data_IF_567215386623
#
_entry.id   IF_567215386623
#
_cell.length_a   1.000
_cell.length_b   1.000
_cell.length_c   1.000
_cell.angle_alpha   90.00
_cell.angle_beta   90.00
_cell.angle_gamma   90.00
#
_symmetry.space_group_name_H-M   'P 1'
#
loop_
_entity.id
_entity.type
_entity.pdbx_description
1 polymer ?
#
# COMPACT_ATOMS: atom_id res chain seq x y z
N UNK A 1 -14.76 1.38 -18.58
CA UNK A 1 -13.67 -0.34 -18.82
C UNK A 1 -12.91 -0.24 -17.25
N UNK A 2 -13.40 -1.09 -16.57
CA UNK A 2 -12.88 -0.73 -15.27
C UNK A 2 -11.81 -1.96 -14.66
N UNK A 3 -11.95 -3.14 -15.66
CA UNK A 3 -10.38 -4.02 -15.51
C UNK A 3 -9.29 -3.37 -15.73
N UNK A 4 -8.46 -2.81 -15.29
CA UNK A 4 -7.19 -3.01 -15.50
C UNK A 4 -6.18 -3.59 -14.38
N UNK A 5 -5.62 -3.95 -14.61
CA UNK A 5 -4.68 -5.03 -13.42
C UNK A 5 -4.49 -4.43 -12.42
N UNK A 6 -4.49 -2.89 -12.55
CA UNK A 6 -4.21 -2.27 -11.74
C UNK A 6 -5.12 -1.68 -10.82
N UNK A 7 -6.21 -1.91 -10.52
CA UNK A 7 -7.64 -1.76 -9.80
C UNK A 7 -7.66 -2.83 -8.85
N UNK A 8 -7.17 -4.63 -9.57
CA UNK A 8 -7.06 -4.88 -8.82
C UNK A 8 -6.22 -5.28 -7.77
N UNK A 9 -5.12 -5.00 -8.41
CA UNK A 9 -3.47 -5.39 -7.41
C UNK A 9 -3.44 -3.91 -6.18
N UNK A 10 -4.45 -2.50 -6.67
CA UNK A 10 -4.94 -1.94 -5.43
C UNK A 10 -5.98 -2.26 -4.00
N UNK A 11 -6.79 -3.27 -4.67
CA UNK A 11 -7.97 -3.73 -3.83
C UNK A 11 -7.48 -4.81 -2.57
N UNK A 12 -6.50 -6.09 -3.74
CA UNK A 12 -5.40 -6.43 -2.80
C UNK A 12 -5.07 -5.55 -1.75
N UNK A 13 -3.93 -4.66 -2.03
CA UNK A 13 -3.44 -3.71 -1.28
C UNK A 13 -3.82 -3.44 -0.04
N UNK A 14 -5.35 -3.15 -0.33
CA UNK A 14 -7.03 -2.70 0.66
C UNK A 14 -6.96 -3.84 1.49
N UNK A 15 -7.11 -4.91 0.79
CA UNK A 15 -7.82 -6.15 1.71
C UNK A 15 -6.86 -6.86 2.64
N UNK A 16 -5.32 -6.69 2.34
CA UNK A 16 -4.11 -6.79 2.72
C UNK A 16 -4.09 -5.97 3.91
N UNK A 17 -3.96 -4.44 3.80
CA UNK A 17 -4.02 -3.73 4.92
C UNK A 17 -4.90 -3.71 5.58
N UNK A 18 -6.26 -3.94 5.87
CA UNK A 18 -7.18 -4.13 6.16
C UNK A 18 -6.98 -5.77 7.10
N UNK A 19 -6.59 -6.62 6.98
CA UNK A 19 -6.61 -8.23 7.29
C UNK A 19 -5.23 -7.78 8.53
N UNK A 20 -4.42 -7.28 8.07
CA UNK A 20 -3.10 -6.54 9.01
C UNK A 20 -3.84 -5.91 10.35
N UNK A 21 -4.47 -4.91 9.80
CA UNK A 21 -4.85 -4.27 11.19
C UNK A 21 -6.31 -4.92 11.80
N UNK A 22 -6.90 -6.05 11.33
CA UNK A 22 -7.85 -6.97 12.15
C UNK A 22 -6.94 -7.69 13.13
N UNK A 23 -5.58 -8.46 12.39
CA UNK A 23 -5.15 -9.00 13.49
C UNK A 23 -4.27 -8.12 14.48
N UNK A 24 -3.45 -7.60 14.22
CA UNK A 24 -2.74 -6.56 15.20
C UNK A 24 -3.76 -5.75 16.39
N UNK A 25 -5.34 -5.57 15.93
CA UNK A 25 -6.29 -5.22 16.80
C UNK A 25 -6.49 -6.17 17.58
N UNK A 26 -6.56 -7.58 17.70
CA UNK A 26 -7.05 -8.60 18.27
C UNK A 26 -5.83 -9.10 19.31
N UNK A 27 -4.64 -8.63 18.78
CA UNK A 27 -3.04 -8.97 19.44
C UNK A 27 -3.07 -8.01 20.77
N UNK A 28 -4.17 -6.61 20.67
CA UNK A 28 -4.56 -5.92 21.71
C UNK A 28 -3.10 -5.39 21.81
N UNK A 29 -2.77 -5.06 20.73
CA UNK A 29 -1.40 -3.58 20.42
C UNK A 29 -2.10 -2.31 20.59
N UNK A 30 -2.34 -1.48 21.36
CA UNK A 30 -2.64 -0.22 20.98
C UNK A 30 -1.28 0.61 20.86
N UNK A 31 -0.93 0.42 18.93
CA UNK A 31 0.25 0.85 18.54
C UNK A 31 -0.14 1.96 17.31
N UNK A 32 0.20 2.97 17.50
CA UNK A 32 0.45 4.20 16.81
C UNK A 32 0.42 3.58 14.96
N UNK A 33 0.93 2.64 15.00
CA UNK A 33 1.20 1.96 13.89
C UNK A 33 -0.27 1.14 13.07
N UNK A 34 -1.47 1.01 14.08
CA UNK A 34 -2.32 0.27 13.95
C UNK A 34 -3.43 1.46 12.55
N UNK A 35 -3.49 2.53 13.62
CA UNK A 35 -4.15 3.75 12.94
C UNK A 35 -3.70 3.91 11.52
N UNK A 36 -2.09 3.87 11.31
CA UNK A 36 -1.47 4.10 9.76
C UNK A 36 -1.67 2.75 8.95
N UNK A 37 -2.37 1.66 9.26
CA UNK A 37 -2.72 0.36 9.05
C UNK A 37 -4.30 0.90 7.99
N UNK A 38 -5.36 1.12 8.97
CA UNK A 38 -6.48 1.57 9.03
C UNK A 38 -6.76 3.17 8.23
N UNK A 39 -5.50 3.86 8.45
CA UNK A 39 -5.57 4.75 7.15
C UNK A 39 -5.14 4.79 5.98
N UNK A 40 -4.41 3.42 5.73
CA UNK A 40 -3.71 3.22 4.43
C UNK A 40 -5.08 2.30 3.37
N UNK A 41 -5.94 1.34 4.36
CA UNK A 41 -7.44 1.11 3.59
C UNK A 41 -7.89 1.78 3.20
N UNK A 42 -8.17 3.02 4.29
CA UNK A 42 -8.88 3.37 3.52
C UNK A 42 -8.71 4.09 2.36
N UNK A 43 -7.43 4.90 2.52
CA UNK A 43 -6.94 5.66 1.37
C UNK A 43 -6.71 4.86 0.03
N UNK A 44 -6.56 3.86 0.25
CA UNK A 44 -6.19 2.78 -1.07
C UNK A 44 -7.54 2.25 -1.50
N UNK A 45 -8.80 2.13 -0.49
CA UNK A 45 -10.09 2.09 -1.15
C UNK A 45 -10.65 3.29 -1.82
N UNK A 46 -10.34 4.27 -1.73
CA UNK A 46 -10.99 5.43 -2.15
C UNK A 46 -9.93 5.08 -3.14
N UNK A 47 -8.38 5.35 -3.95
CA UNK A 47 -7.75 5.25 -4.93
C UNK A 47 -7.97 3.84 -5.97
N UNK A 48 -8.85 3.45 -5.24
CA UNK A 48 -10.13 2.36 -6.63
C UNK A 48 -10.59 3.43 -7.52
N UNK A 49 -11.67 4.47 -6.43
CA UNK A 49 -12.70 5.30 -7.48
C UNK A 49 -12.04 6.41 -8.09
N UNK A 50 -10.31 6.66 -7.94
CA UNK A 50 -9.49 7.72 -9.00
C UNK A 50 -9.05 7.24 -9.95
N UNK A 51 -9.85 6.31 -10.40
CA UNK A 51 -9.51 5.78 -12.21
C UNK A 51 -9.67 6.76 -13.15
N UNK A 52 -10.36 7.61 -12.72
CA UNK A 52 -10.06 9.05 -13.85
C UNK A 52 -8.71 10.06 -13.77
N UNK A 53 -7.73 10.01 -12.62
CA UNK A 53 -6.88 10.43 -12.68
C UNK A 53 -5.40 10.12 -12.03
N UNK A 54 -5.40 9.10 -13.26
CA UNK A 54 -4.32 8.16 -13.38
C UNK A 54 -2.81 8.69 -12.43
N UNK A 55 -2.48 9.99 -13.42
CA UNK A 55 -1.25 10.43 -12.29
C UNK A 55 -1.33 10.83 -11.11
N UNK A 56 -2.51 11.18 -10.41
CA UNK A 56 -3.26 10.82 -8.68
C UNK A 56 -3.23 9.68 -8.24
N UNK A 57 -3.35 8.81 -9.13
CA UNK A 57 -3.55 7.25 -8.58
C UNK A 57 -1.53 6.97 -8.69
N UNK A 58 -0.91 6.67 -9.43
CA UNK A 58 0.14 6.57 -9.40
C UNK A 58 0.79 7.22 -7.69
N UNK A 59 0.82 8.79 -7.94
CA UNK A 59 1.26 9.56 -6.54
C UNK A 59 1.09 9.06 -5.29
N UNK A 60 -0.34 9.15 -5.36
CA UNK A 60 -0.56 8.08 -4.31
C UNK A 60 -0.42 6.31 -3.39
N UNK A 61 -0.11 5.95 -4.96
CA UNK A 61 0.74 4.54 -4.89
C UNK A 61 2.14 5.16 -4.43
N UNK A 62 2.61 5.91 -4.67
CA UNK A 62 4.29 6.62 -4.27
C UNK A 62 4.12 6.72 -2.82
N UNK A 63 3.37 7.56 -2.70
CA UNK A 63 2.90 8.16 -0.63
C UNK A 63 2.86 6.50 0.02
N UNK A 64 1.99 5.78 -0.56
CA UNK A 64 1.75 4.61 0.09
C UNK A 64 2.86 3.81 0.43
N UNK A 65 3.63 3.47 -0.19
CA UNK A 65 5.02 2.91 -0.82
C UNK A 65 6.23 3.14 0.21
N UNK A 66 6.12 5.20 0.25
CA UNK A 66 6.85 5.44 1.63
C UNK A 66 6.57 4.97 3.12
N UNK A 67 5.28 5.01 3.24
CA UNK A 67 4.69 4.81 4.41
C UNK A 67 4.95 3.28 4.52
N UNK A 68 4.80 2.55 3.86
CA UNK A 68 5.69 1.26 4.51
C UNK A 68 6.82 0.63 4.50
N UNK A 69 7.79 1.87 3.72
CA UNK A 69 9.12 1.51 4.11
C UNK A 69 9.27 2.33 5.65
N UNK A 70 8.77 3.49 6.25
CA UNK A 70 8.55 3.93 7.15
C UNK A 70 8.49 2.91 8.30
N UNK A 71 7.53 2.42 8.31
CA UNK A 71 6.87 1.50 9.27
C UNK A 71 7.83 -0.28 9.28
N UNK A 72 8.79 -0.18 8.17
CA UNK A 72 9.68 -1.33 7.96
C UNK A 72 10.80 -0.44 9.08
N UNK A 73 10.99 -0.25 8.60
CA UNK A 73 12.08 1.27 9.38
C UNK A 73 11.92 1.06 10.79
N UNK A 74 10.65 1.71 11.36
CA UNK A 74 11.03 1.72 12.84
C UNK A 74 10.65 0.47 13.00
N UNK A 75 9.97 -0.45 12.82
CA UNK A 75 10.10 -1.89 13.42
C UNK A 75 11.35 -2.75 13.83
N UNK A 76 12.46 -2.18 12.83
CA UNK A 76 13.76 -2.55 12.46
C UNK A 76 15.09 -2.17 13.24
N UNK A 77 14.27 -0.71 13.84
CA UNK A 77 15.42 -0.12 14.64
C UNK A 77 14.95 -0.73 16.32
N UNK A 78 13.66 -0.67 16.36
CA UNK A 78 13.30 -1.90 17.63
C UNK A 78 13.76 -3.33 17.90
N UNK A 79 13.78 -3.82 16.66
CA UNK A 79 14.37 -5.11 16.75
C UNK A 79 15.81 -4.68 17.23
N UNK A 80 16.72 -4.12 16.54
CA UNK A 80 18.10 -3.79 16.88
C UNK A 80 18.62 -3.25 18.16
N UNK A 81 17.56 -2.50 19.00
CA UNK A 81 17.54 -2.27 20.49
C UNK A 81 16.86 -3.17 21.02
N UNK A 82 16.92 -5.00 20.64
CA UNK A 82 16.68 -5.82 21.78
C UNK A 82 14.63 -5.74 22.48
N UNK A 83 14.39 -4.58 21.43
CA UNK A 83 12.84 -4.64 22.02
C UNK A 83 11.83 -5.35 21.63
N UNK A 84 11.41 -6.27 22.14
CA UNK A 84 10.81 -7.33 21.49
C UNK A 84 8.89 -6.70 21.61
N UNK A 85 9.07 -6.51 20.52
CA UNK A 85 7.12 -6.37 20.45
C UNK A 85 6.31 -7.46 20.00
N UNK A 86 5.46 -8.05 20.72
CA UNK A 86 5.24 -9.13 20.21
C UNK A 86 4.06 -9.74 18.52
N UNK A 87 4.23 -8.35 17.80
CA UNK A 87 3.86 -8.87 16.27
C UNK A 87 4.58 -7.79 15.23
N UNK A 88 6.02 -7.07 15.94
CA UNK A 88 7.10 -7.07 15.35
C UNK A 88 7.29 -7.51 13.78
N UNK A 89 7.60 -8.92 14.17
CA UNK A 89 7.76 -9.85 12.67
C UNK A 89 6.46 -10.04 11.97
N UNK A 90 6.02 -9.85 12.08
CA UNK A 90 4.24 -10.20 11.29
C UNK A 90 3.87 -8.72 10.71
N UNK A 91 4.24 -7.74 11.63
CA UNK A 91 4.19 -5.65 10.52
C UNK A 91 4.93 -5.87 9.77
N UNK A 92 6.23 -6.42 9.93
CA UNK A 92 7.45 -6.26 8.87
C UNK A 92 7.07 -6.89 7.83
N UNK A 93 6.61 -8.27 7.91
CA UNK A 93 6.79 -9.34 6.87
C UNK A 93 5.64 -8.49 5.78
N UNK A 94 3.98 -8.39 6.85
CA UNK A 94 3.19 -7.88 6.09
C UNK A 94 3.17 -6.68 5.34
N UNK A 95 3.80 -5.63 5.82
CA UNK A 95 4.18 -4.74 5.49
C UNK A 95 5.07 -4.09 3.62
N UNK A 96 6.53 -5.73 4.15
CA UNK A 96 7.18 -5.87 3.04
C UNK A 96 6.32 -5.99 1.84
N UNK A 97 5.53 -6.88 1.77
CA UNK A 97 4.32 -7.64 0.88
C UNK A 97 3.90 -6.54 0.39
N UNK A 98 2.97 -5.27 1.20
CA UNK A 98 2.35 -4.69 0.42
C UNK A 98 3.02 -3.47 -0.05
N UNK A 99 4.35 -3.24 0.18
CA UNK A 99 5.36 -2.49 -0.36
C UNK A 99 5.39 -3.03 -2.10
N UNK A 100 5.75 -4.20 -1.85
CA UNK A 100 5.71 -4.83 -3.10
C UNK A 100 4.66 -4.50 -4.10
N UNK A 101 3.53 -5.08 -3.45
CA UNK A 101 2.03 -4.84 -4.53
C UNK A 101 1.54 -2.95 -4.39
N UNK A 102 2.25 -2.17 -3.82
CA UNK A 102 2.41 -0.98 -4.38
C UNK A 102 3.22 -0.26 -5.55
N UNK A 103 4.63 -1.38 -5.62
CA UNK A 103 5.52 -0.70 -6.40
C UNK A 103 4.76 -1.35 -7.74
N UNK A 104 4.77 -2.33 -7.43
CA UNK A 104 3.51 -3.08 -8.97
C UNK A 104 2.42 -2.55 -9.52
N UNK A 105 1.42 -2.06 -8.15
CA UNK A 105 0.42 -1.44 -8.51
C UNK A 105 0.78 0.21 -9.33
N UNK A 106 2.08 0.65 -8.68
CA UNK A 106 2.31 2.17 -9.90
C UNK A 106 2.75 2.02 -10.74
N UNK A 107 3.99 0.83 -10.96
CA UNK A 107 4.50 0.52 -12.45
C UNK A 107 3.19 0.29 -13.19
N UNK A 108 2.00 -0.35 -13.05
CA UNK A 108 1.03 -0.88 -13.72
C UNK A 108 0.57 0.60 -14.36
N UNK A 109 0.02 1.38 -13.38
CA UNK A 109 -0.63 2.52 -13.58
C UNK A 109 0.11 3.37 -14.85
N UNK A 110 1.40 3.41 -14.56
CA UNK A 110 2.35 4.46 -15.51
C UNK A 110 2.57 4.11 -16.79
N UNK A 111 2.60 2.62 -17.17
CA UNK A 111 2.54 1.79 -17.87
C UNK A 111 1.18 1.46 -19.03
N UNK A 112 0.02 2.41 -18.08
CA UNK A 112 -1.54 2.38 -18.31
C UNK A 112 -1.69 3.87 -19.11
N UNK A 113 -1.12 4.62 -18.38
CA UNK A 113 -0.68 6.05 -19.17
C UNK A 113 0.19 6.52 -19.66
N UNK A 114 1.56 6.07 -20.17
CA UNK A 114 1.99 5.40 -20.99
C UNK A 114 1.04 5.63 -22.68
N UNK A 115 0.68 4.09 -22.32
CA UNK A 115 -0.15 3.69 -23.49
C UNK A 115 -1.34 4.14 -24.29
N UNK A 116 -1.94 5.28 -23.16
CA UNK A 116 -2.81 6.20 -23.83
C UNK A 116 -1.99 7.30 -24.70
N UNK A 117 -0.79 7.84 -24.06
CA UNK A 117 -0.19 8.89 -24.06
C UNK A 117 0.64 8.96 -26.13
N UNK A 118 0.77 6.91 -26.21
CA UNK A 118 1.06 7.11 -27.35
C UNK A 118 0.18 6.95 -28.36
N UNK A 119 -1.02 6.21 -28.06
CA UNK A 119 -2.46 6.80 -28.87
C UNK A 119 -2.56 7.88 -29.21
N UNK A 120 -2.35 8.59 -28.08
CA UNK A 120 -2.89 10.14 -28.79
C UNK A 120 -1.95 10.60 -29.90
N UNK A 121 -0.95 10.58 -29.86
CA UNK A 121 0.50 10.77 -30.27
C UNK A 121 0.05 10.50 -31.96
N UNK A 122 -0.26 9.02 -32.15
CA UNK A 122 -0.74 9.05 -33.70
C UNK A 122 -1.69 9.96 -34.33
N UNK A 123 -2.70 10.31 -33.07
CA UNK A 123 -3.87 10.85 -34.06
C UNK A 123 -3.55 12.18 -34.22
#
# INVERSE_FOLDING_TARGET
MIQRIQTLLILILSLLSLTTFYFSYEVQSKSIVNNIFLFVAIVSFINIFLFHYRLVQARICLMLYFVFISIITYYFIYLINGIKLEPTYFHISSSFIQLVLAFFARKAILKDEDLIRSVDRIR
#
